data_IF_303947075668
#
_entry.id   IF_303947075668
#
_cell.length_a   1.000
_cell.length_b   1.000
_cell.length_c   1.000
_cell.angle_alpha   90.00
_cell.angle_beta   90.00
_cell.angle_gamma   90.00
#
_symmetry.space_group_name_H-M   'P 1'
#
loop_
_entity.id
_entity.type
_entity.pdbx_description
1 polymer ?
#
# COMPACT_ATOMS: atom_id res chain seq x y z
N UNK A 1 -8.26 4.56 -11.06
CA UNK A 1 -8.72 4.02 -9.61
C UNK A 1 -10.22 3.50 -9.73
N UNK A 2 -10.95 3.59 -10.64
CA UNK A 2 -11.93 3.56 -9.75
C UNK A 2 -12.78 1.73 -10.11
N UNK A 3 -11.64 1.48 -11.09
CA UNK A 3 -11.91 -0.27 -10.68
C UNK A 3 -10.67 -1.16 -9.87
N UNK A 4 -9.64 -0.02 -9.21
CA UNK A 4 -9.20 -0.65 -7.65
C UNK A 4 -10.10 -0.47 -6.66
N UNK A 5 -10.77 0.67 -6.81
CA UNK A 5 -11.45 0.81 -5.63
C UNK A 5 -12.92 -0.36 -5.59
N UNK A 6 -13.73 -0.32 -6.64
CA UNK A 6 -14.59 -1.49 -6.94
C UNK A 6 -14.14 -2.77 -6.59
N UNK A 7 -12.69 -2.66 -7.39
CA UNK A 7 -12.62 -4.35 -6.73
C UNK A 7 -12.37 -4.49 -5.38
N UNK A 8 -11.51 -3.71 -5.13
CA UNK A 8 -11.35 -3.93 -3.48
C UNK A 8 -12.23 -4.01 -2.39
N UNK A 9 -13.65 -2.91 -3.02
CA UNK A 9 -14.35 -3.00 -2.19
C UNK A 9 -15.84 -3.87 -2.13
N UNK A 10 -15.81 -5.13 -3.39
CA UNK A 10 -15.79 -5.88 -3.37
C UNK A 10 -15.41 -7.47 -3.49
N UNK A 11 -14.33 -7.17 -2.77
CA UNK A 11 -13.50 -8.58 -2.53
C UNK A 11 -12.70 -8.46 -1.29
N UNK A 12 -12.82 -7.14 -0.44
CA UNK A 12 -12.26 -6.84 0.88
C UNK A 12 -10.34 -6.76 0.36
N UNK A 13 -9.63 -7.30 -0.66
CA UNK A 13 -8.52 -7.16 -0.95
C UNK A 13 -7.43 -6.11 -0.33
N UNK A 14 -6.40 -6.44 0.78
CA UNK A 14 -5.89 -5.32 1.05
C UNK A 14 -5.17 -4.42 0.19
N UNK A 15 -4.42 -2.99 0.25
CA UNK A 15 -3.56 -2.77 -1.27
C UNK A 15 -2.78 -1.84 -0.24
N UNK A 16 -1.46 -1.99 -0.62
CA UNK A 16 -0.05 -1.66 -0.16
C UNK A 16 -0.05 -0.83 -1.67
N UNK A 17 0.75 0.89 -1.11
CA UNK A 17 1.15 1.46 -2.55
C UNK A 17 2.57 1.34 -2.42
N UNK A 18 3.31 1.49 -3.67
CA UNK A 18 4.38 1.88 -4.07
C UNK A 18 4.57 3.32 -3.55
N UNK A 19 5.64 3.88 -3.61
CA UNK A 19 5.90 5.74 -3.55
C UNK A 19 5.10 6.44 -4.36
N UNK A 20 4.93 5.79 -5.90
CA UNK A 20 4.61 6.81 -6.86
C UNK A 20 2.82 6.06 -7.28
N UNK A 21 2.96 5.21 -6.40
CA UNK A 21 0.82 4.63 -6.46
C UNK A 21 0.25 4.98 -5.62
N UNK A 22 0.66 6.17 -4.46
CA UNK A 22 0.07 7.39 -3.42
C UNK A 22 -0.97 7.78 -4.37
N UNK A 23 -2.36 7.76 -3.44
CA UNK A 23 -3.41 7.98 -4.13
C UNK A 23 -3.93 7.24 -4.93
N UNK A 24 -3.91 6.05 -4.61
CA UNK A 24 -4.61 5.09 -5.67
C UNK A 24 -5.77 4.63 -5.24
N UNK A 25 -5.80 4.63 -3.43
CA UNK A 25 -7.32 4.81 -3.01
C UNK A 25 -6.93 6.18 -2.17
N UNK A 26 -8.40 6.12 -1.34
CA UNK A 26 -8.08 7.49 -0.03
C UNK A 26 -7.40 6.82 1.10
N UNK A 27 -6.94 7.80 1.94
CA UNK A 27 -6.30 7.48 2.79
C UNK A 27 -6.85 6.81 4.08
N UNK A 28 -8.10 6.88 4.22
CA UNK A 28 -9.09 6.13 4.93
C UNK A 28 -9.93 5.38 4.49
N UNK A 29 -9.70 4.55 3.32
CA UNK A 29 -10.67 3.78 2.33
C UNK A 29 -9.81 2.34 3.84
N UNK A 30 -10.68 1.40 4.09
CA UNK A 30 -10.79 0.40 4.65
C UNK A 30 -9.69 -0.29 4.26
N UNK A 31 -9.37 -0.85 3.28
CA UNK A 31 -9.03 -1.71 2.67
C UNK A 31 -7.41 -1.30 2.43
N UNK A 32 -7.04 0.22 2.15
CA UNK A 32 -5.80 0.84 2.26
C UNK A 32 -4.75 0.38 3.42
N UNK A 33 -3.39 0.04 3.01
CA UNK A 33 -2.69 -0.33 4.02
C UNK A 33 -1.43 0.91 4.34
N UNK A 34 -1.61 1.73 3.19
CA UNK A 34 -0.31 2.64 2.99
C UNK A 34 0.53 2.46 2.21
N UNK A 35 1.75 2.99 2.10
CA UNK A 35 2.30 2.73 1.22
C UNK A 35 3.51 1.47 1.65
N UNK A 36 4.04 0.68 1.10
CA UNK A 36 4.73 -1.07 1.02
C UNK A 36 6.25 -0.60 0.89
N UNK A 37 7.14 -0.87 1.78
CA UNK A 37 8.53 -1.25 1.99
C UNK A 37 9.41 -0.16 2.22
N UNK A 38 10.88 0.18 2.07
CA UNK A 38 11.55 0.90 2.85
C UNK A 38 11.05 2.12 3.54
N UNK A 39 10.06 2.73 3.24
CA UNK A 39 9.45 3.80 3.79
C UNK A 39 7.47 3.72 4.25
N UNK A 40 7.29 2.62 4.34
CA UNK A 40 5.62 2.55 4.17
C UNK A 40 5.73 2.07 5.68
N UNK A 41 4.45 1.89 5.79
CA UNK A 41 3.63 1.79 7.11
C UNK A 41 3.99 0.44 7.68
N UNK A 42 3.49 0.36 8.58
CA UNK A 42 4.12 -0.78 9.62
C UNK A 42 2.74 -2.03 9.02
N UNK A 43 1.73 -1.63 9.11
CA UNK A 43 0.46 -1.88 8.29
C UNK A 43 0.74 -2.58 7.37
N UNK A 44 1.42 -2.10 6.26
CA UNK A 44 1.25 -2.85 4.80
C UNK A 44 2.58 -3.69 4.93
N UNK A 45 3.69 -3.45 5.22
CA UNK A 45 5.09 -4.24 5.72
C UNK A 45 4.32 -5.43 6.54
N UNK A 46 3.88 -5.77 7.43
CA UNK A 46 3.40 -6.56 8.00
C UNK A 46 2.47 -7.36 7.36
N UNK A 47 1.16 -7.01 6.50
CA UNK A 47 0.93 -7.80 5.59
C UNK A 47 0.95 -7.95 4.37
N UNK A 48 2.33 -7.52 3.86
CA UNK A 48 3.12 -8.23 2.70
C UNK A 48 4.31 -8.75 3.34
N UNK A 49 4.38 -9.42 4.47
CA UNK A 49 5.50 -10.22 5.01
C UNK A 49 5.01 -11.26 4.79
N UNK A 50 3.94 -11.30 5.04
CA UNK A 50 3.20 -12.75 5.25
C UNK A 50 2.36 -13.44 3.78
N UNK A 51 1.93 -12.61 2.97
CA UNK A 51 1.01 -12.66 1.95
C UNK A 51 1.36 -13.96 1.21
N UNK A 52 0.37 -14.57 0.86
CA UNK A 52 0.19 -16.06 -0.19
C UNK A 52 0.10 -15.62 -1.82
N UNK A 53 -0.35 -14.28 -1.74
CA UNK A 53 -0.29 -13.84 -3.12
C UNK A 53 -0.26 -12.53 -3.51
N UNK A 54 1.11 -12.11 -4.15
CA UNK A 54 0.76 -10.68 -4.26
C UNK A 54 0.55 -10.23 -5.52
N UNK A 55 -0.40 -9.46 -5.64
CA UNK A 55 -0.56 -8.38 -6.98
C UNK A 55 -0.07 -7.24 -7.02
N UNK A 56 1.11 -7.59 -7.92
CA UNK A 56 1.55 -6.22 -8.56
C UNK A 56 1.16 -5.70 -10.04
N UNK A 57 0.05 -4.45 -9.38
CA UNK A 57 0.05 -4.00 -10.91
C UNK A 57 0.77 -2.51 -10.78
N UNK A 58 1.09 -2.26 -12.30
CA UNK A 58 1.83 -1.34 -12.94
C UNK A 58 2.85 -0.79 -12.05
N UNK A 59 3.47 -1.73 -10.85
CA UNK A 59 4.78 -1.63 -10.25
C UNK A 59 6.19 -1.91 -10.83
N UNK A 60 7.12 -1.31 -10.61
CA UNK A 60 8.14 -1.55 -11.18
C UNK A 60 9.12 -2.24 -9.95
N UNK A 61 8.29 -2.68 -8.75
CA UNK A 61 9.19 -3.44 -7.79
C UNK A 61 10.77 -2.65 -7.45
N UNK A 62 10.77 -1.37 -7.27
CA UNK A 62 12.15 -0.70 -6.90
C UNK A 62 13.00 -1.57 -5.22
N UNK A 63 14.04 -0.94 -5.37
CA UNK A 63 14.56 -1.23 -4.62
C UNK A 63 13.45 -0.67 -2.74
N UNK A 64 13.28 0.22 -2.71
CA UNK A 64 12.56 0.98 -1.86
C UNK A 64 11.40 -0.10 -2.06
N UNK A 65 10.44 -0.32 -2.84
CA UNK A 65 9.38 -0.83 -2.68
C UNK A 65 9.82 -2.35 -2.52
N UNK A 66 10.53 -2.81 -2.47
CA UNK A 66 10.28 -4.30 -1.82
C UNK A 66 11.95 -4.30 -0.42
N UNK A 67 11.88 -2.85 -0.01
CA UNK A 67 12.59 -3.08 0.94
C UNK A 67 14.07 -3.53 0.59
N UNK A 68 14.92 -3.24 -0.31
CA UNK A 68 16.10 -4.52 -0.28
C UNK A 68 15.61 -5.74 -1.25
N UNK A 69 14.73 -6.45 -1.40
CA UNK A 69 14.20 -7.59 -1.06
C UNK A 69 13.77 -8.05 0.28
N UNK A 70 13.79 -7.32 1.04
CA UNK A 70 13.00 -7.48 2.29
C UNK A 70 11.34 -7.78 2.53
N UNK A 71 10.61 -6.88 1.90
CA UNK A 71 9.35 -6.26 2.66
C UNK A 71 8.41 -7.65 2.46
N UNK A 72 8.78 -8.65 1.36
CA UNK A 72 7.85 -10.01 0.84
C UNK A 72 8.63 -11.09 1.36
N UNK A 73 8.13 -11.76 3.06
CA UNK A 73 9.24 -12.96 3.71
C UNK A 73 8.96 -14.05 3.38
N UNK A 74 7.16 -14.12 3.14
CA UNK A 74 6.59 -16.09 2.66
C UNK A 74 7.51 -16.48 1.42
N UNK A 75 7.86 -17.37 1.90
CA UNK A 75 8.81 -18.30 0.47
C UNK A 75 8.12 -18.72 -0.40
N UNK A 76 6.80 -18.87 0.32
CA UNK A 76 5.59 -19.95 -0.72
C UNK A 76 4.80 -18.74 -1.71
N UNK A 77 4.81 -17.82 -1.60
CA UNK A 77 4.12 -16.16 -2.13
C UNK A 77 4.25 -16.09 -3.43
N UNK A 78 3.07 -16.44 -4.30
CA UNK A 78 3.28 -16.42 -5.84
C UNK A 78 2.75 -14.88 -5.87
N UNK A 79 3.51 -14.64 -6.92
CA UNK A 79 3.68 -13.44 -7.25
C UNK A 79 2.88 -13.00 -8.70
N UNK A 80 1.68 -12.35 -8.77
CA UNK A 80 1.10 -11.99 -10.17
C UNK A 80 1.23 -10.83 -10.69
N UNK A 81 2.08 -10.55 -12.07
CA UNK A 81 2.49 -9.34 -11.55
C UNK A 81 1.76 -8.60 -13.28
N UNK A 82 1.10 -7.30 -13.25
CA UNK A 82 0.19 -6.81 -14.10
C UNK A 82 0.89 -5.90 -14.45
N UNK A 83 1.30 -5.58 -15.95
CA UNK A 83 2.32 -4.84 -16.33
C UNK A 83 2.30 -4.26 -18.00
N UNK A 84 2.46 -3.13 -18.23
CA UNK A 84 2.07 -3.24 -19.78
C UNK A 84 4.20 -3.33 -20.47
N UNK A 85 4.76 -2.81 -19.32
CA UNK A 85 6.06 -3.40 -19.47
C UNK A 85 6.90 -5.08 -19.57
N UNK A 86 6.95 -5.54 -20.59
CA UNK A 86 7.20 -7.11 -20.20
C UNK A 86 8.41 -6.65 -19.22
N UNK A 87 9.49 -6.38 -19.11
CA UNK A 87 10.49 -6.49 -18.23
C UNK A 87 10.32 -6.08 -17.08
N UNK A 88 8.84 -5.06 -16.72
CA UNK A 88 8.56 -5.28 -14.98
C UNK A 88 7.56 -6.04 -14.84
N UNK A 89 7.17 -6.58 -15.81
CA UNK A 89 6.03 -7.73 -15.34
C UNK A 89 6.57 -8.83 -14.91
N UNK A 90 7.89 -9.39 -15.56
CA UNK A 90 8.60 -10.20 -15.04
C UNK A 90 9.08 -10.62 -14.03
N UNK A 91 9.50 -9.49 -13.23
CA UNK A 91 10.32 -9.17 -11.63
C UNK A 91 9.69 -9.75 -10.81
N UNK A 92 10.68 -9.93 -9.83
CA UNK A 92 10.66 -10.59 -8.79
C UNK A 92 10.02 -12.38 -8.75
N UNK A 93 10.94 -12.63 -9.61
CA UNK A 93 10.23 -14.47 -9.62
C UNK A 93 8.55 -14.62 -10.20
N UNK A 94 7.95 -13.85 -10.60
CA UNK A 94 6.42 -13.77 -10.82
C UNK A 94 6.31 -14.88 -11.54
N UNK A 95 5.42 -15.60 -11.16
CA UNK A 95 4.85 -16.58 -11.24
C UNK A 95 3.54 -16.62 -12.55
N UNK A 96 2.87 -15.53 -12.79
CA UNK A 96 2.10 -15.16 -13.39
C UNK A 96 2.43 -13.72 -13.69
N UNK A 97 3.38 -13.72 -14.94
CA UNK A 97 3.34 -12.19 -15.47
C UNK A 97 2.43 -11.82 -16.40
N UNK A 98 1.67 -11.15 -16.45
CA UNK A 98 0.28 -10.39 -17.38
C UNK A 98 1.13 -9.07 -17.85
N UNK A 99 1.17 -9.33 -19.43
CA UNK A 99 1.62 -7.93 -19.67
C UNK A 99 -0.05 -7.02 -20.39
N UNK A 100 -0.34 -5.98 -19.93
CA UNK A 100 -1.66 -6.08 -19.97
C UNK A 100 -1.79 -4.59 -19.35
N UNK A 101 -2.71 -3.64 -19.82
CA UNK A 101 -3.01 -2.34 -19.27
C UNK A 101 -3.98 -2.49 -17.93
N UNK A 102 -3.63 -1.29 -16.95
CA UNK A 102 -3.67 -2.11 -15.66
C UNK A 102 -5.57 -1.77 -15.49
N UNK A 103 -6.22 -0.88 -16.21
CA UNK A 103 -7.60 -0.96 -16.16
C UNK A 103 -8.45 -1.97 -16.86
N UNK A 104 -7.52 -2.05 -17.99
CA UNK A 104 -8.42 -3.55 -18.34
C UNK A 104 -8.04 -4.78 -17.83
N UNK A 105 -7.09 -5.35 -16.91
CA UNK A 105 -7.00 -6.22 -16.48
C UNK A 105 -7.18 -6.28 -15.06
N UNK A 106 -7.60 -4.99 -14.28
CA UNK A 106 -8.18 -4.99 -13.04
C UNK A 106 -10.30 -4.89 -13.58
N UNK A 107 -10.84 -4.55 -14.63
CA UNK A 107 -11.85 -4.86 -14.90
C UNK A 107 -12.25 -6.45 -15.24
N UNK A 108 -11.32 -7.38 -15.95
CA UNK A 108 -11.37 -8.52 -16.14
C UNK A 108 -11.34 -9.15 -14.55
N UNK A 109 -10.42 -9.26 -14.14
CA UNK A 109 -10.08 -9.45 -12.62
C UNK A 109 -11.57 -9.23 -11.99
N UNK A 110 -11.91 -8.44 -11.99
CA UNK A 110 -13.29 -7.88 -10.87
C UNK A 110 -14.52 -9.10 -11.64
N UNK A 111 -14.64 -9.36 -12.75
CA UNK A 111 -15.43 -10.11 -13.40
C UNK A 111 -15.12 -11.53 -13.13
N UNK A 112 -13.73 -12.08 -12.88
CA UNK A 112 -13.36 -13.24 -12.29
C UNK A 112 -13.21 -13.37 -10.97
N UNK A 113 -13.59 -12.62 -10.11
CA UNK A 113 -13.42 -12.52 -8.77
C UNK A 113 -15.01 -12.10 -8.25
N UNK A 114 -15.97 -12.52 -9.22
CA UNK A 114 -17.29 -12.05 -8.50
C UNK A 114 -17.45 -13.12 -7.69
N UNK A 115 -18.44 -12.31 -6.27
CA UNK A 115 -18.57 -13.36 -5.23
C UNK A 115 -17.30 -13.93 -4.00
N UNK A 116 -15.78 -13.82 -4.84
CA UNK A 116 -15.23 -13.82 -3.83
C UNK A 116 -14.84 -12.70 -2.92
N UNK A 117 -14.45 -12.93 -1.56
CA UNK A 117 -14.16 -12.23 -0.22
C UNK A 117 -13.29 -12.67 0.31
N UNK A 118 -12.27 -12.01 1.02
CA UNK A 118 -11.43 -12.63 1.86
C UNK A 118 -12.28 -12.96 3.22
N UNK A 119 -11.56 -13.80 4.00
CA UNK A 119 -11.77 -14.67 4.93
C UNK A 119 -12.25 -13.78 6.53
N UNK A 120 -13.43 -13.54 7.21
CA UNK A 120 -13.71 -12.19 7.76
C UNK A 120 -12.10 -12.28 9.10
N UNK A 121 -11.70 -13.12 9.31
CA UNK A 121 -10.35 -13.29 10.08
C UNK A 121 -9.19 -12.32 9.39
N UNK A 122 -9.30 -12.79 8.13
CA UNK A 122 -8.13 -11.57 7.39
C UNK A 122 -8.82 -10.25 7.69
N UNK A 123 -9.39 -9.91 7.66
CA UNK A 123 -10.50 -8.43 7.08
C UNK A 123 -10.43 -8.20 8.87
N UNK A 124 -10.50 -8.70 9.70
CA UNK A 124 -10.56 -8.76 10.78
C UNK A 124 -8.51 -7.77 11.47
N UNK A 125 -8.35 -8.69 10.79
CA UNK A 125 -6.63 -8.58 10.95
C UNK A 125 -6.25 -7.41 10.38
N UNK A 126 -6.37 -7.00 8.73
CA UNK A 126 -6.11 -5.64 8.48
C UNK A 126 -6.79 -4.68 9.25
N UNK A 127 -7.84 -4.83 9.90
CA UNK A 127 -8.38 -3.48 10.62
C UNK A 127 -7.58 -3.40 11.75
N UNK A 128 -7.30 -4.40 12.07
CA UNK A 128 -6.56 -4.03 13.51
C UNK A 128 -5.09 -3.71 13.55
N UNK A 129 -4.28 -4.13 12.13
CA UNK A 129 -3.01 -3.36 11.42
C UNK A 129 -3.15 -1.97 11.49
N UNK A 130 -4.39 -1.72 10.58
CA UNK A 130 -4.48 -0.14 9.94
C UNK A 130 -4.68 0.84 11.81
N UNK A 131 -5.83 0.62 12.51
CA UNK A 131 -5.77 0.83 13.88
C UNK A 131 -4.71 1.09 14.58
N UNK A 132 -3.55 0.43 14.59
CA UNK A 132 -2.61 -0.26 15.25
C UNK A 132 -1.41 1.08 14.78
N UNK A 133 -1.31 1.24 13.20
CA UNK A 133 -0.39 2.23 12.41
C UNK A 133 -1.13 3.62 13.04
N UNK A 134 -2.63 4.07 12.93
CA UNK A 134 -2.87 5.13 13.16
C UNK A 134 -2.80 5.52 14.30
N UNK A 135 -2.74 4.43 15.44
CA UNK A 135 -2.38 5.20 16.89
C UNK A 135 -1.52 5.67 17.07
N UNK A 136 0.06 5.02 16.34
CA UNK A 136 0.87 4.76 16.10
C UNK A 136 1.77 6.59 15.87
N UNK A 137 0.97 6.76 14.93
CA UNK A 137 1.01 7.99 13.92
C UNK A 137 0.70 9.25 15.18
N UNK A 138 -1.02 8.83 15.26
CA UNK A 138 -1.58 9.98 16.44
C UNK A 138 -0.59 10.42 17.72
N UNK A 139 0.26 9.72 17.82
CA UNK A 139 1.02 9.36 19.40
C UNK A 139 2.64 9.71 19.12
N UNK A 140 2.83 9.80 17.72
CA UNK A 140 3.95 10.50 17.03
C UNK A 140 3.58 12.36 16.47
N UNK A 141 2.46 12.30 16.22
CA UNK A 141 1.84 13.46 16.14
C UNK A 141 1.97 14.64 17.21
N UNK A 142 1.96 13.83 18.62
CA UNK A 142 1.02 14.45 19.75
C UNK A 142 2.23 15.46 20.40
N UNK A 143 3.71 15.43 19.95
CA UNK A 143 4.37 16.04 20.04
C UNK A 143 5.64 15.27 21.29
N UNK A 144 7.05 15.85 21.60
CA UNK A 144 7.66 14.98 22.25
C UNK A 144 8.13 16.57 23.22
N UNK A 145 8.65 15.64 24.39
CA UNK A 145 9.71 16.54 25.45
C UNK A 145 10.82 17.57 25.41
N UNK A 146 10.94 17.50 23.64
CA UNK A 146 12.43 17.44 23.35
C UNK A 146 12.05 19.29 22.92
N UNK A 147 13.30 20.17 23.44
CA UNK A 147 13.29 21.34 23.10
C UNK A 147 13.33 21.58 21.76
N UNK A 148 13.18 20.82 20.98
CA UNK A 148 13.12 20.86 18.96
C UNK A 148 11.99 20.17 18.55
N UNK A 149 11.10 20.53 17.45
CA UNK A 149 10.04 19.49 17.59
C UNK A 149 10.63 17.92 16.25
N UNK A 150 10.44 17.14 16.53
CA UNK A 150 10.33 16.47 15.48
C UNK A 150 9.84 16.51 14.36
N UNK A 151 10.35 15.64 13.12
CA UNK A 151 10.02 15.17 12.01
C UNK A 151 8.02 15.50 11.87
N UNK A 152 7.63 13.74 12.97
CA UNK A 152 6.39 13.66 12.86
C UNK A 152 5.57 14.64 13.36
N UNK A 153 6.46 15.97 14.26
CA UNK A 153 5.32 16.45 14.85
C UNK A 153 5.33 18.03 14.42
N UNK A 154 6.38 17.63 12.96
CA UNK A 154 6.12 19.10 11.89
C UNK A 154 5.09 18.85 11.51
N UNK A 155 5.40 16.98 10.72
CA UNK A 155 4.03 17.03 9.79
C UNK A 155 2.49 17.36 10.33
N UNK A 156 2.58 15.98 11.57
CA UNK A 156 1.39 16.44 12.41
C UNK A 156 0.76 17.85 12.17
N UNK A 157 1.64 19.03 12.38
CA UNK A 157 1.26 20.56 12.73
C UNK A 157 1.01 20.65 11.12
N UNK A 158 1.42 20.43 10.28
CA UNK A 158 0.94 20.66 9.41
C UNK A 158 -0.34 20.27 8.48
N UNK A 159 -0.10 19.13 9.00
CA UNK A 159 -1.38 18.19 8.54
C UNK A 159 -2.93 19.13 9.66
N UNK A 160 -2.64 19.13 10.59
CA UNK A 160 -3.37 20.33 11.68
C UNK A 160 -4.44 21.44 11.13
N UNK A 161 -3.53 21.81 9.95
CA UNK A 161 -4.10 23.37 9.36
C UNK A 161 -4.33 23.18 8.05
N UNK A 162 -3.79 21.82 7.29
CA UNK A 162 -4.20 21.81 6.53
C UNK A 162 -5.71 21.51 5.96
N UNK A 163 -6.46 22.05 5.10
CA UNK A 163 -7.73 21.70 3.77
C UNK A 163 -7.36 20.15 3.13
N UNK A 164 -8.71 19.90 2.82
CA UNK A 164 -8.62 18.72 2.30
C UNK A 164 -8.22 19.47 0.72
N UNK A 165 -8.52 20.52 0.01
CA UNK A 165 -8.31 20.84 -1.18
C UNK A 165 -7.09 21.54 -1.39
N UNK A 166 -6.00 21.37 -0.13
CA UNK A 166 -4.65 21.70 -0.20
C UNK A 166 -3.37 20.87 -1.03
N UNK A 167 -3.17 21.39 -1.57
CA UNK A 167 -1.90 20.78 -2.37
C UNK A 167 -0.42 21.51 -1.58
N UNK A 168 0.09 19.89 -1.06
CA UNK A 168 1.45 19.96 0.09
C UNK A 168 2.68 19.63 -1.22
N UNK A 169 3.01 20.65 -1.29
CA UNK A 169 4.61 20.16 -2.17
C UNK A 169 5.65 19.85 -1.19
N UNK A 170 6.66 18.82 -1.08
CA UNK A 170 7.67 18.39 -0.38
C UNK A 170 8.71 17.78 -0.95
N UNK A 171 9.86 17.74 -0.43
CA UNK A 171 11.14 17.59 -1.62
C UNK A 171 11.47 16.37 -0.74
N UNK A 172 11.94 15.25 -0.78
CA UNK A 172 12.49 13.71 -0.23
C UNK A 172 13.78 14.29 0.26
N UNK A 173 13.72 13.47 1.64
CA UNK A 173 14.69 13.61 2.92
C UNK A 173 14.57 13.66 3.95
N UNK A 174 15.89 13.65 5.00
CA UNK A 174 15.17 14.23 6.10
C UNK A 174 15.96 15.59 6.78
N UNK A 175 15.07 16.31 7.30
CA UNK A 175 15.01 17.74 8.13
C UNK A 175 16.77 17.32 9.17
#
# INVERSE_FOLDING_TARGET
EDQLRQLVEATGIPVGTSQAGGGSLTWDHPQYLGGVGATGTLAANRIAAEADVIIGIGTRYSDFTTASRTAFQNPDAVFVNINVAPFDAFKHGSQLPLIADAREALTELAIELDGFQISPDYAARIGAENAGWDALVDTAFMGSSLDLPGQPEIIGAVQSVSAPEDIIVQAAGSL
#
